data_IF_547258886871
#
_entry.id   IF_547258886871
#
_cell.length_a   1.000
_cell.length_b   1.000
_cell.length_c   1.000
_cell.angle_alpha   90.00
_cell.angle_beta   90.00
_cell.angle_gamma   90.00
#
_symmetry.space_group_name_H-M   'P 1'
#
loop_
_entity.id
_entity.type
_entity.pdbx_description
1 polymer ?
#
# COMPACT_ATOMS: atom_id res chain seq x y z
N UNK A 1 -9.05 -24.40 -19.31
CA UNK A 1 -10.66 -25.28 -19.17
C UNK A 1 -10.36 -24.74 -17.69
N UNK A 2 -11.75 -24.33 -17.65
CA UNK A 2 -12.51 -24.18 -15.79
C UNK A 2 -13.12 -25.75 -15.26
N UNK A 3 -12.53 -26.32 -14.71
CA UNK A 3 -12.70 -27.65 -14.06
C UNK A 3 -13.47 -27.30 -12.52
N UNK A 4 -14.41 -27.74 -12.40
CA UNK A 4 -15.43 -28.09 -11.23
C UNK A 4 -15.79 -29.33 -11.14
N UNK A 5 -15.62 -29.20 -9.68
CA UNK A 5 -15.87 -30.25 -8.71
C UNK A 5 -16.93 -30.56 -8.14
N UNK A 6 -17.56 -31.20 -7.60
CA UNK A 6 -18.72 -31.52 -6.68
C UNK A 6 -18.69 -33.13 -6.04
N UNK A 7 -18.44 -32.90 -4.40
CA UNK A 7 -17.97 -34.21 -3.81
C UNK A 7 -19.29 -33.50 -2.47
N UNK A 8 -20.19 -34.70 -1.80
CA UNK A 8 -20.94 -34.64 -1.23
C UNK A 8 -20.66 -36.26 -0.25
N UNK A 9 -19.92 -36.91 -0.44
CA UNK A 9 -19.42 -38.13 0.20
C UNK A 9 -19.80 -38.96 -0.53
N UNK A 10 -20.81 -39.08 -1.38
CA UNK A 10 -21.95 -40.28 -2.11
C UNK A 10 -21.28 -40.23 -3.76
N UNK A 11 -21.50 -39.21 -4.14
CA UNK A 11 -21.47 -38.55 -5.63
C UNK A 11 -20.08 -37.27 -5.37
N UNK A 12 -18.77 -37.97 -6.58
CA UNK A 12 -17.89 -37.54 -6.55
C UNK A 12 -17.89 -37.39 -8.17
N UNK A 13 -17.91 -36.42 -8.56
CA UNK A 13 -18.29 -35.49 -10.01
C UNK A 13 -17.41 -34.31 -10.68
N UNK A 14 -16.77 -34.31 -11.81
CA UNK A 14 -15.95 -32.92 -12.10
C UNK A 14 -17.23 -32.83 -13.42
N UNK A 15 -16.94 -31.29 -13.53
CA UNK A 15 -17.54 -30.54 -15.06
C UNK A 15 -16.89 -29.80 -15.43
N UNK A 16 -16.81 -29.54 -16.37
CA UNK A 16 -15.46 -28.91 -16.88
C UNK A 16 -16.45 -27.90 -18.04
N UNK A 17 -15.69 -26.82 -18.60
CA UNK A 17 -16.55 -25.85 -19.89
C UNK A 17 -15.20 -25.42 -20.38
N UNK A 18 -15.64 -25.58 -21.86
CA UNK A 18 -14.34 -24.61 -23.20
C UNK A 18 -15.32 -24.35 -24.06
N UNK A 19 -14.68 -22.97 -24.28
CA UNK A 19 -15.51 -21.75 -25.23
C UNK A 19 -14.64 -21.69 -26.46
N UNK A 20 -15.23 -22.61 -27.97
CA UNK A 20 -14.01 -21.63 -28.74
C UNK A 20 -15.11 -21.22 -29.69
N UNK A 21 -14.77 -19.82 -30.12
CA UNK A 21 -15.67 -19.34 -30.83
C UNK A 21 -17.11 -19.06 -30.84
N UNK A 22 -17.85 -19.60 -31.49
CA UNK A 22 -19.03 -19.74 -31.30
C UNK A 22 -19.43 -21.06 -30.87
N UNK A 23 -18.74 -21.85 -30.38
CA UNK A 23 -19.26 -23.12 -29.82
C UNK A 23 -18.28 -23.37 -28.20
N UNK A 24 -19.30 -24.00 -26.97
CA UNK A 24 -19.21 -24.64 -25.95
C UNK A 24 -18.92 -26.19 -26.40
N UNK A 25 -18.05 -26.61 -25.18
CA UNK A 25 -17.60 -28.23 -25.05
C UNK A 25 -17.75 -28.50 -23.51
N UNK A 26 -18.52 -29.19 -23.23
CA UNK A 26 -18.80 -29.43 -21.74
C UNK A 26 -18.45 -30.97 -21.63
N UNK A 27 -17.30 -30.76 -20.72
CA UNK A 27 -16.94 -32.53 -19.97
C UNK A 27 -17.22 -32.98 -18.81
N UNK A 28 -17.89 -34.03 -18.47
CA UNK A 28 -18.19 -34.32 -17.28
C UNK A 28 -18.19 -35.27 -16.65
N UNK A 29 -17.72 -35.92 -15.84
CA UNK A 29 -17.92 -37.36 -15.27
C UNK A 29 -17.82 -37.54 -13.90
N UNK A 30 -17.54 -38.97 -13.41
CA UNK A 30 -17.54 -39.32 -12.28
C UNK A 30 -15.47 -39.10 -12.23
N UNK A 31 -15.20 -38.37 -11.06
CA UNK A 31 -13.61 -37.86 -10.31
C UNK A 31 -12.80 -39.30 -10.76
N UNK A 32 -11.94 -39.00 -11.66
CA UNK A 32 -11.12 -40.00 -11.81
C UNK A 32 -11.26 -41.06 -13.41
N UNK A 33 -12.41 -40.47 -13.81
CA UNK A 33 -12.85 -41.13 -15.26
C UNK A 33 -12.51 -40.47 -16.53
N UNK A 34 -12.04 -40.73 -17.64
CA UNK A 34 -12.19 -40.17 -18.94
C UNK A 34 -13.69 -39.27 -19.46
N UNK A 35 -14.59 -39.05 -18.55
CA UNK A 35 -16.10 -38.69 -18.61
C UNK A 35 -16.36 -38.51 -19.73
N UNK A 36 -17.59 -37.93 -20.48
CA UNK A 36 -18.07 -38.06 -21.79
C UNK A 36 -18.45 -36.03 -22.05
N UNK A 37 -17.80 -35.97 -23.55
CA UNK A 37 -18.10 -35.00 -23.90
C UNK A 37 -19.39 -34.59 -24.50
N UNK A 38 -20.26 -33.25 -24.72
CA UNK A 38 -21.00 -32.46 -24.95
C UNK A 38 -21.29 -31.27 -25.51
N UNK A 39 -20.56 -31.59 -26.70
CA UNK A 39 -20.61 -29.60 -27.74
C UNK A 39 -22.11 -29.61 -28.08
N UNK A 40 -21.66 -27.93 -27.81
CA UNK A 40 -22.86 -27.12 -28.29
C UNK A 40 -22.13 -26.03 -28.88
N UNK A 41 -22.78 -25.85 -30.14
CA UNK A 41 -22.33 -24.83 -31.27
C UNK A 41 -24.00 -23.54 -30.91
N UNK A 42 -23.53 -22.07 -31.48
CA UNK A 42 -24.48 -21.07 -30.96
C UNK A 42 -24.48 -20.05 -32.69
N UNK A 43 -24.91 -18.96 -32.45
CA UNK A 43 -24.86 -18.45 -33.71
C UNK A 43 -23.69 -17.08 -33.90
N UNK A 44 -23.03 -17.20 -32.56
CA UNK A 44 -22.17 -15.94 -32.46
C UNK A 44 -21.20 -16.17 -31.22
N UNK A 45 -20.06 -15.39 -31.12
CA UNK A 45 -19.20 -16.27 -29.50
C UNK A 45 -19.61 -15.46 -28.48
N UNK A 46 -20.64 -14.37 -28.52
CA UNK A 46 -20.91 -13.40 -27.89
C UNK A 46 -22.14 -15.01 -27.02
N UNK A 47 -23.16 -15.12 -27.99
CA UNK A 47 -24.38 -16.14 -27.54
C UNK A 47 -23.95 -17.48 -26.69
N UNK A 48 -22.23 -17.85 -27.83
CA UNK A 48 -21.80 -18.89 -26.53
C UNK A 48 -21.21 -18.86 -25.15
N UNK A 49 -20.57 -17.46 -25.04
CA UNK A 49 -20.24 -16.69 -23.35
C UNK A 49 -21.96 -16.60 -22.91
N UNK A 50 -22.97 -15.88 -23.17
CA UNK A 50 -23.42 -15.85 -22.20
C UNK A 50 -24.39 -17.09 -22.28
N UNK A 51 -24.72 -18.58 -22.76
CA UNK A 51 -24.91 -19.60 -22.44
C UNK A 51 -23.94 -20.59 -21.63
N UNK A 52 -22.75 -20.24 -21.84
CA UNK A 52 -21.68 -21.10 -20.96
C UNK A 52 -21.91 -20.30 -19.64
N UNK A 53 -22.15 -18.72 -19.55
CA UNK A 53 -22.17 -18.19 -18.16
C UNK A 53 -23.07 -18.65 -16.85
N UNK A 54 -24.35 -19.24 -17.92
CA UNK A 54 -25.46 -19.44 -17.36
C UNK A 54 -25.75 -20.58 -17.08
N UNK A 55 -24.96 -21.47 -17.78
CA UNK A 55 -24.95 -22.87 -17.04
C UNK A 55 -23.86 -23.01 -16.09
N UNK A 56 -22.75 -22.78 -16.11
CA UNK A 56 -21.51 -22.51 -15.18
C UNK A 56 -22.40 -22.04 -13.84
N UNK A 57 -22.95 -20.84 -13.79
CA UNK A 57 -24.05 -20.49 -12.78
C UNK A 57 -25.18 -21.23 -12.10
N UNK A 58 -25.50 -21.93 -12.99
CA UNK A 58 -26.55 -23.22 -12.44
C UNK A 58 -25.59 -24.41 -11.77
N UNK A 59 -24.26 -24.89 -12.31
CA UNK A 59 -23.53 -25.66 -11.49
C UNK A 59 -22.95 -25.28 -10.27
N UNK A 60 -22.42 -23.74 -10.21
CA UNK A 60 -22.23 -23.82 -9.12
C UNK A 60 -22.71 -23.21 -7.84
N UNK A 61 -24.19 -22.62 -8.39
CA UNK A 61 -25.62 -22.84 -7.14
C UNK A 61 -25.87 -24.45 -6.81
N UNK A 62 -25.59 -24.90 -7.78
CA UNK A 62 -25.85 -27.09 -7.18
C UNK A 62 -24.63 -27.16 -6.54
N UNK A 63 -23.88 -26.48 -6.04
CA UNK A 63 -22.56 -27.25 -4.94
C UNK A 63 -21.09 -27.37 -5.80
N UNK A 64 -21.36 -27.14 -7.10
CA UNK A 64 -19.47 -27.50 -7.87
C UNK A 64 -18.82 -26.35 -7.16
N UNK A 65 -17.82 -26.63 -7.20
CA UNK A 65 -16.59 -25.85 -6.69
C UNK A 65 -15.37 -25.82 -7.71
N UNK A 66 -14.70 -24.33 -7.78
CA UNK A 66 -13.89 -24.44 -8.80
C UNK A 66 -12.54 -25.10 -8.04
N UNK A 67 -11.78 -26.09 -9.19
CA UNK A 67 -10.91 -27.08 -8.24
C UNK A 67 -9.75 -26.74 -9.22
N UNK A 68 -8.50 -26.59 -9.05
CA UNK A 68 -7.35 -26.24 -9.89
C UNK A 68 -7.07 -25.41 -11.13
N UNK A 69 -5.95 -24.20 -10.29
CA UNK A 69 -5.11 -23.81 -11.42
C UNK A 69 -4.24 -25.13 -11.85
N UNK A 70 -4.46 -25.46 -12.95
CA UNK A 70 -3.89 -25.19 -14.23
C UNK A 70 -3.42 -23.82 -14.87
N UNK A 71 -2.72 -23.59 -14.57
CA UNK A 71 -2.48 -21.85 -15.69
C UNK A 71 -3.12 -21.80 -16.47
N UNK A 72 -4.13 -20.86 -17.17
CA UNK A 72 -4.59 -21.28 -18.47
C UNK A 72 -2.81 -20.81 -19.28
N UNK A 73 -2.58 -21.50 -20.14
CA UNK A 73 -1.38 -21.03 -21.58
C UNK A 73 -1.78 -19.63 -21.35
N UNK A 74 -1.18 -18.58 -21.61
CA UNK A 74 -2.08 -17.18 -21.18
C UNK A 74 -2.19 -16.90 -22.67
N UNK A 75 -3.81 -16.70 -22.98
CA UNK A 75 -4.20 -16.14 -24.31
C UNK A 75 -2.76 -14.97 -24.71
N UNK A 76 -2.69 -15.15 -26.40
CA UNK A 76 -1.37 -14.36 -26.26
C UNK A 76 -1.36 -13.29 -25.73
N UNK A 77 -0.92 -12.94 -24.69
CA UNK A 77 -0.59 -11.88 -24.25
C UNK A 77 -0.61 -10.83 -25.60
N UNK A 78 -1.18 -9.92 -25.50
CA UNK A 78 -1.29 -8.56 -26.53
C UNK A 78 -0.02 -7.84 -26.18
N UNK A 79 1.22 -8.33 -27.25
CA UNK A 79 2.28 -7.44 -27.36
C UNK A 79 2.18 -6.10 -26.84
N UNK A 80 1.29 -5.53 -26.87
CA UNK A 80 0.91 -4.12 -26.41
C UNK A 80 0.81 -3.77 -24.75
N UNK A 81 -0.07 -5.01 -24.25
CA UNK A 81 0.10 -4.88 -22.95
C UNK A 81 1.18 -5.73 -22.28
N UNK A 82 2.09 -6.54 -22.82
CA UNK A 82 3.41 -6.52 -22.38
C UNK A 82 4.08 -5.69 -22.78
N UNK A 83 4.32 -5.00 -23.61
CA UNK A 83 4.97 -3.53 -23.73
C UNK A 83 4.97 -2.65 -22.30
N UNK A 84 3.46 -2.11 -22.20
CA UNK A 84 2.83 -1.25 -21.70
C UNK A 84 3.25 -2.02 -19.78
N UNK A 85 3.06 -3.23 -19.82
CA UNK A 85 3.62 -4.06 -18.61
C UNK A 85 5.08 -3.76 -18.11
N UNK A 86 6.29 -3.49 -18.96
CA UNK A 86 7.29 -3.59 -19.21
C UNK A 86 7.89 -2.27 -18.60
N UNK A 87 7.10 -1.09 -19.29
CA UNK A 87 7.24 0.32 -18.91
C UNK A 87 6.40 0.67 -17.22
N UNK A 88 5.83 0.29 -17.12
CA UNK A 88 4.89 -0.33 -15.29
C UNK A 88 6.08 -0.81 -14.58
N UNK A 89 6.82 -1.39 -15.22
CA UNK A 89 8.26 -2.05 -14.10
C UNK A 89 9.27 -1.05 -14.11
N UNK A 90 9.31 -0.83 -15.34
CA UNK A 90 10.54 0.25 -15.51
C UNK A 90 10.60 1.05 -16.34
N UNK A 91 9.78 2.62 -15.91
CA UNK A 91 9.86 3.56 -16.94
C UNK A 91 10.93 4.30 -17.00
N UNK A 92 12.24 4.19 -16.71
CA UNK A 92 12.87 4.77 -18.19
C UNK A 92 13.57 3.77 -18.83
N UNK A 93 12.62 2.77 -19.22
CA UNK A 93 13.32 2.45 -20.49
C UNK A 93 12.88 2.97 -21.66
N UNK A 94 14.12 3.45 -21.74
CA UNK A 94 13.59 4.72 -23.60
C UNK A 94 12.94 3.75 -24.81
N UNK A 95 13.89 2.29 -24.63
CA UNK A 95 13.50 1.70 -26.41
C UNK A 95 12.17 1.16 -25.76
N UNK A 96 11.41 1.21 -24.88
CA UNK A 96 10.00 0.32 -24.86
C UNK A 96 8.75 1.52 -24.93
N UNK A 97 9.73 2.85 -24.14
CA UNK A 97 8.74 4.07 -24.29
C UNK A 97 9.07 4.45 -26.38
N UNK A 98 10.01 4.10 -27.02
CA UNK A 98 9.96 4.45 -28.36
C UNK A 98 8.88 3.59 -29.24
N UNK A 99 9.06 2.37 -28.90
CA UNK A 99 8.29 1.34 -29.56
C UNK A 99 5.98 1.35 -29.26
N UNK A 100 6.35 2.34 -27.56
CA UNK A 100 5.12 2.54 -27.33
C UNK A 100 4.30 3.71 -28.06
N UNK A 101 5.14 4.69 -28.24
CA UNK A 101 5.15 6.01 -28.99
C UNK A 101 5.10 5.92 -30.32
N UNK A 102 5.26 4.85 -31.61
CA UNK A 102 5.05 4.48 -32.51
C UNK A 102 3.56 3.93 -32.71
N UNK A 103 3.73 2.76 -31.51
CA UNK A 103 2.21 2.20 -31.72
C UNK A 103 1.56 3.65 -31.25
N UNK A 104 1.34 3.94 -30.70
CA UNK A 104 0.37 4.97 -30.17
C UNK A 104 -0.17 6.18 -31.24
N UNK A 105 1.42 6.88 -31.83
CA UNK A 105 0.75 7.44 -33.40
C UNK A 105 0.24 6.38 -34.73
N UNK A 106 0.26 4.92 -34.79
CA UNK A 106 -0.66 4.66 -35.72
C UNK A 106 -2.43 4.47 -35.22
N UNK A 107 -2.31 4.73 -33.76
CA UNK A 107 -3.76 4.61 -33.38
C UNK A 107 -4.10 6.35 -33.66
N UNK A 108 -3.40 7.37 -34.20
CA UNK A 108 -3.97 8.97 -34.29
C UNK A 108 -4.00 9.45 -32.71
N UNK A 109 -3.40 8.53 -31.70
CA UNK A 109 -2.97 9.02 -30.40
C UNK A 109 -2.19 10.21 -29.93
N UNK A 110 -2.18 11.46 -29.63
CA UNK A 110 -1.78 12.64 -29.83
C UNK A 110 -0.20 11.80 -28.36
N UNK A 111 -1.05 11.28 -27.74
CA UNK A 111 0.16 10.72 -26.50
C UNK A 111 1.71 10.21 -27.40
N UNK A 112 1.64 9.58 -28.81
CA UNK A 112 2.60 9.03 -29.65
C UNK A 112 3.74 10.10 -29.50
N UNK A 113 2.91 11.43 -29.91
CA UNK A 113 3.88 12.44 -30.65
C UNK A 113 4.77 12.89 -29.46
N UNK A 114 3.87 13.04 -27.69
CA UNK A 114 4.24 13.29 -26.66
C UNK A 114 5.91 12.30 -26.50
N UNK A 115 5.44 11.12 -26.47
CA UNK A 115 6.57 10.37 -25.96
C UNK A 115 7.77 10.67 -27.15
N UNK A 116 7.47 10.98 -28.36
CA UNK A 116 8.50 11.32 -29.63
C UNK A 116 9.48 12.50 -29.10
N UNK A 117 8.26 13.48 -28.34
CA UNK A 117 9.13 15.01 -28.61
C UNK A 117 9.89 14.67 -26.80
N UNK A 118 8.79 14.13 -25.80
CA UNK A 118 9.91 13.90 -24.52
C UNK A 118 11.01 13.30 -24.74
N UNK A 119 11.62 12.09 -25.24
CA UNK A 119 12.44 11.72 -25.54
C UNK A 119 13.34 12.46 -26.06
N UNK A 120 13.19 13.50 -27.69
CA UNK A 120 14.27 14.13 -27.75
C UNK A 120 14.26 15.43 -26.84
N UNK A 121 13.70 15.70 -25.79
CA UNK A 121 14.13 16.83 -24.94
C UNK A 121 14.82 16.31 -24.08
N UNK A 122 14.55 15.48 -23.55
CA UNK A 122 15.73 14.43 -22.87
C UNK A 122 17.00 14.51 -23.46
N UNK A 123 17.05 13.55 -24.58
CA UNK A 123 18.33 13.49 -25.28
C UNK A 123 18.95 15.08 -25.35
N UNK A 124 18.46 16.04 -25.51
CA UNK A 124 19.15 16.98 -26.12
C UNK A 124 18.27 18.52 -25.57
N UNK A 125 18.26 18.60 -24.08
CA UNK A 125 17.03 19.67 -23.82
C UNK A 125 17.61 21.14 -24.33
N UNK A 126 19.00 21.10 -24.22
CA UNK A 126 19.33 22.68 -24.75
C UNK A 126 19.79 22.94 -26.31
N UNK A 127 19.46 22.48 -27.40
CA UNK A 127 19.55 22.62 -28.46
C UNK A 127 18.87 22.85 -29.08
N UNK A 128 18.80 23.32 -30.41
CA UNK A 128 17.48 24.29 -31.22
C UNK A 128 16.39 23.23 -31.35
N UNK A 129 17.05 22.10 -31.51
CA UNK A 129 15.62 21.07 -31.49
C UNK A 129 14.92 20.68 -30.64
N UNK A 130 15.82 20.41 -29.27
CA UNK A 130 15.36 20.24 -28.23
C UNK A 130 14.10 21.41 -27.62
N UNK A 131 14.43 22.28 -27.57
CA UNK A 131 13.50 23.89 -27.95
C UNK A 131 12.52 23.86 -28.61
N UNK A 132 12.76 23.91 -29.77
CA UNK A 132 12.28 23.26 -30.97
C UNK A 132 10.44 22.40 -30.85
N UNK A 133 11.21 21.10 -30.01
CA UNK A 133 10.38 19.75 -29.30
C UNK A 133 9.55 20.00 -28.05
N UNK A 134 10.15 20.81 -27.42
CA UNK A 134 9.38 21.42 -26.11
C UNK A 134 8.31 22.71 -26.49
N UNK A 135 8.53 23.42 -27.24
CA UNK A 135 7.58 24.13 -27.94
C UNK A 135 6.35 23.48 -28.04
N UNK A 136 6.77 22.14 -29.02
CA UNK A 136 5.80 21.55 -29.54
C UNK A 136 4.86 20.42 -28.38
N UNK A 137 6.16 19.94 -27.56
CA UNK A 137 5.56 19.22 -26.31
C UNK A 137 4.35 19.74 -25.74
N UNK A 138 4.46 21.32 -24.97
CA UNK A 138 3.67 22.14 -24.75
C UNK A 138 2.58 22.54 -25.34
N UNK A 139 2.27 22.48 -26.53
CA UNK A 139 1.01 22.88 -27.49
C UNK A 139 0.01 21.57 -27.45
N UNK A 140 0.81 20.16 -27.76
CA UNK A 140 0.25 19.05 -27.74
C UNK A 140 -0.48 18.73 -26.51
N UNK A 141 0.50 19.14 -25.36
CA UNK A 141 -0.32 18.85 -24.27
C UNK A 141 -1.33 19.32 -23.98
N UNK A 142 -1.04 21.09 -23.87
CA UNK A 142 -2.39 21.49 -23.75
C UNK A 142 -3.75 21.53 -24.65
N UNK A 143 -3.71 21.44 -25.82
CA UNK A 143 -4.67 20.62 -26.68
C UNK A 143 -5.36 19.44 -25.76
N UNK A 144 -4.50 18.65 -25.66
CA UNK A 144 -5.40 17.03 -25.70
C UNK A 144 -5.05 16.68 -23.65
N UNK A 145 -4.54 17.78 -22.57
CA UNK A 145 -4.63 17.16 -21.37
C UNK A 145 -6.15 17.39 -20.55
N UNK A 146 -7.33 18.25 -21.15
CA UNK A 146 -8.64 17.34 -20.39
C UNK A 146 -8.81 16.28 -21.00
N UNK A 147 -8.28 15.71 -21.83
CA UNK A 147 -9.04 14.13 -22.09
C UNK A 147 -7.99 13.10 -21.25
N UNK A 148 -7.06 13.66 -20.71
CA UNK A 148 -5.66 12.67 -20.65
C UNK A 148 -5.78 12.99 -18.47
N UNK A 149 -6.52 14.14 -18.04
CA UNK A 149 -6.48 14.44 -16.56
C UNK A 149 -7.63 14.91 -16.08
N UNK A 150 -8.93 14.76 -16.96
CA UNK A 150 -10.08 15.15 -16.41
C UNK A 150 -10.20 16.39 -15.55
N UNK A 151 -11.29 16.78 -14.90
CA UNK A 151 -11.44 17.68 -13.75
C UNK A 151 -9.95 18.39 -13.28
N UNK A 152 -9.10 17.87 -12.77
CA UNK A 152 -7.59 18.13 -12.92
C UNK A 152 -6.47 18.99 -13.84
N UNK A 153 -7.04 18.63 -14.82
CA UNK A 153 -6.54 19.56 -16.17
C UNK A 153 -6.04 21.34 -16.14
N UNK A 154 -7.38 21.61 -15.30
CA UNK A 154 -7.34 23.20 -15.24
C UNK A 154 -6.65 23.46 -14.35
N UNK A 155 -6.04 22.50 -13.41
CA UNK A 155 -5.28 22.76 -11.57
C UNK A 155 -3.94 22.14 -11.87
N UNK A 156 -3.62 21.74 -12.85
CA UNK A 156 -2.31 20.66 -12.61
C UNK A 156 -1.06 21.45 -12.36
N UNK A 157 -1.29 22.51 -13.16
CA UNK A 157 0.16 23.40 -12.16
C UNK A 157 0.15 24.34 -11.05
N UNK A 158 -0.79 23.92 -10.55
CA UNK A 158 -0.64 24.55 -9.19
C UNK A 158 -0.34 23.46 -7.80
N UNK A 159 1.06 24.18 -8.00
CA UNK A 159 2.29 23.70 -6.93
C UNK A 159 1.37 23.78 -5.14
N UNK A 160 0.65 24.06 -4.83
CA UNK A 160 -0.23 23.92 -3.90
C UNK A 160 -0.83 22.31 -3.49
N UNK A 161 -1.67 22.19 -4.40
CA UNK A 161 -2.36 21.46 -4.44
C UNK A 161 -1.70 19.87 -5.20
N UNK A 162 -0.70 20.25 -6.13
CA UNK A 162 0.18 19.05 -6.54
C UNK A 162 1.68 19.09 -6.28
N UNK A 163 2.21 17.68 -6.36
CA UNK A 163 3.59 17.36 -6.13
C UNK A 163 3.35 16.28 -7.49
N UNK A 164 3.96 16.49 -8.65
CA UNK A 164 3.76 15.78 -10.00
C UNK A 164 5.07 15.54 -10.44
N UNK A 165 5.76 14.37 -10.63
CA UNK A 165 6.89 13.76 -11.55
C UNK A 165 6.04 13.28 -12.78
N UNK A 166 6.59 13.76 -14.27
CA UNK A 166 6.07 13.73 -15.35
C UNK A 166 7.11 12.55 -16.09
N UNK A 167 7.01 11.89 -17.14
CA UNK A 167 7.74 11.27 -18.07
C UNK A 167 6.45 11.39 -18.97
N UNK A 168 7.15 12.03 -20.14
CA UNK A 168 6.85 11.96 -21.63
C UNK A 168 4.89 12.23 -21.77
N UNK A 169 4.72 13.31 -20.88
CA UNK A 169 2.47 13.42 -20.75
C UNK A 169 2.55 12.52 -19.73
N UNK A 170 2.91 11.16 -19.32
CA UNK A 170 2.59 10.75 -18.12
C UNK A 170 2.81 10.85 -17.07
N UNK A 171 2.06 10.27 -16.03
CA UNK A 171 2.23 10.59 -14.52
C UNK A 171 3.05 9.91 -13.84
N UNK A 172 3.95 10.00 -12.99
CA UNK A 172 4.62 8.70 -12.25
C UNK A 172 4.51 8.38 -11.36
N UNK A 173 4.92 10.13 -10.17
CA UNK A 173 4.37 10.50 -9.00
C UNK A 173 3.57 11.53 -8.55
N UNK A 174 2.46 11.14 -7.93
CA UNK A 174 1.35 12.01 -7.77
C UNK A 174 1.49 12.22 -6.48
N UNK A 175 1.82 13.58 -5.82
CA UNK A 175 0.97 14.31 -4.31
C UNK A 175 -0.26 15.10 -5.29
N UNK A 176 -1.56 14.82 -4.20
CA UNK A 176 -2.46 15.78 -3.81
C UNK A 176 -2.48 16.22 -2.51
N UNK A 177 -2.96 17.32 -2.39
CA UNK A 177 -3.32 18.16 -1.24
C UNK A 177 -4.22 19.39 -1.44
N UNK A 178 -5.00 19.92 0.28
CA UNK A 178 -5.95 20.86 0.21
C UNK A 178 -5.16 22.15 0.19
N UNK A 179 -5.30 23.19 0.19
CA UNK A 179 -5.33 24.12 0.98
C UNK A 179 -6.24 25.42 0.82
N UNK A 180 -6.03 26.17 2.27
CA UNK A 180 -7.29 26.82 2.56
C UNK A 180 -7.63 27.76 1.44
N UNK A 181 -6.76 28.76 0.36
CA UNK A 181 -7.31 29.49 -0.50
C UNK A 181 -7.88 29.12 -1.55
N UNK A 182 -8.16 27.80 -1.80
CA UNK A 182 -8.42 26.95 -3.09
C UNK A 182 -9.71 26.89 -3.30
N UNK A 183 -10.35 26.88 -4.07
CA UNK A 183 -12.22 27.09 -4.87
C UNK A 183 -12.09 26.29 -5.85
N UNK A 184 -12.25 25.18 -5.44
CA UNK A 184 -12.35 23.93 -6.90
C UNK A 184 -13.33 22.56 -6.67
N UNK A 185 -12.80 21.49 -7.09
CA UNK A 185 -12.87 20.20 -6.95
C UNK A 185 -12.55 19.46 -5.84
N UNK A 186 -12.93 18.91 -5.02
CA UNK A 186 -12.35 18.49 -4.01
C UNK A 186 -10.83 17.74 -4.07
N UNK A 187 -10.32 17.47 -3.13
CA UNK A 187 -8.84 16.17 -3.21
C UNK A 187 -9.47 15.30 -3.77
N UNK A 188 -10.50 14.56 -3.20
CA UNK A 188 -10.58 13.24 -3.55
C UNK A 188 -11.17 13.08 -5.64
N UNK A 189 -11.75 14.08 -5.53
CA UNK A 189 -12.28 14.03 -6.92
C UNK A 189 -11.07 14.72 -7.97
N UNK A 190 -9.88 15.42 -7.67
CA UNK A 190 -9.04 15.59 -8.39
C UNK A 190 -8.12 14.04 -8.33
N UNK A 191 -7.86 13.46 -7.44
CA UNK A 191 -7.14 12.41 -7.23
C UNK A 191 -7.84 11.46 -8.33
N UNK A 192 -9.33 11.29 -8.02
CA UNK A 192 -10.04 10.08 -9.03
C UNK A 192 -9.91 10.51 -10.46
N UNK A 193 -10.17 12.10 -10.62
CA UNK A 193 -9.50 12.57 -12.35
C UNK A 193 -7.99 12.15 -12.82
N UNK A 194 -7.19 12.51 -11.90
CA UNK A 194 -5.76 11.78 -12.18
C UNK A 194 -5.33 10.09 -12.65
N UNK A 195 -6.34 9.50 -11.06
CA UNK A 195 -6.28 7.81 -11.22
C UNK A 195 -7.16 7.25 -12.54
N UNK A 196 -8.41 7.72 -12.84
CA UNK A 196 -9.23 7.27 -14.17
C UNK A 196 -8.62 7.81 -15.32
N UNK A 197 -8.05 8.89 -15.83
CA UNK A 197 -7.43 9.48 -16.73
C UNK A 197 -6.12 8.68 -17.48
N UNK A 198 -6.08 8.77 -18.93
CA UNK A 198 -5.10 8.30 -19.62
C UNK A 198 -3.98 8.49 -18.96
N UNK A 199 -3.22 9.58 -18.52
CA UNK A 199 -2.20 10.41 -18.34
C UNK A 199 -1.38 9.24 -17.06
N UNK A 200 -2.77 8.89 -16.80
CA UNK A 200 -2.69 8.16 -14.89
C UNK A 200 -1.90 6.69 -14.76
N UNK A 201 -1.56 5.94 -16.44
CA UNK A 201 -1.55 4.89 -16.30
C UNK A 201 -0.27 4.10 -16.21
N UNK A 202 0.82 5.09 -15.62
CA UNK A 202 2.15 4.69 -15.20
C UNK A 202 2.55 5.19 -13.64
N UNK A 203 1.19 5.69 -13.22
CA UNK A 203 1.10 6.40 -11.33
C UNK A 203 2.04 5.18 -10.82
N UNK A 204 3.45 5.26 -9.93
CA UNK A 204 4.34 4.32 -9.54
C UNK A 204 4.09 4.52 -7.56
N UNK A 205 3.89 6.65 -7.46
CA UNK A 205 3.44 6.53 -6.47
C UNK A 205 2.49 7.54 -6.20
N UNK A 206 1.29 6.66 -5.20
CA UNK A 206 0.58 8.28 -4.50
C UNK A 206 0.68 8.35 -3.28
N UNK A 207 0.67 9.77 -3.29
CA UNK A 207 0.71 10.52 -2.03
C UNK A 207 -0.68 11.40 -1.73
N UNK A 208 -1.34 11.24 -0.67
CA UNK A 208 -2.37 12.17 -0.17
C UNK A 208 -1.81 13.13 1.25
N UNK A 209 -1.88 14.25 0.73
CA UNK A 209 -1.17 15.43 2.09
C UNK A 209 -2.76 15.81 2.51
N UNK A 210 -2.71 17.03 3.14
CA UNK A 210 -3.73 17.23 4.09
C UNK A 210 -5.28 16.94 3.00
N UNK A 211 -5.91 16.96 3.54
CA UNK A 211 -7.49 17.05 2.56
C UNK A 211 -8.48 18.25 3.54
N UNK A 212 -9.65 18.44 2.36
CA UNK A 212 -10.69 18.75 3.25
C UNK A 212 -11.59 18.15 4.44
N UNK A 213 -11.40 18.80 5.41
CA UNK A 213 -12.22 18.20 7.02
C UNK A 213 -13.63 17.86 6.79
N UNK A 214 -14.26 16.98 7.68
CA UNK A 214 -15.61 17.26 7.72
C UNK A 214 -15.94 17.86 9.30
N UNK A 215 -17.48 17.56 9.34
CA UNK A 215 -18.35 18.29 10.96
C UNK A 215 -17.66 18.14 12.39
N UNK A 216 -16.42 16.92 12.08
CA UNK A 216 -15.63 16.08 13.30
C UNK A 216 -14.20 16.19 13.12
N UNK A 217 -13.54 16.43 12.16
CA UNK A 217 -12.04 16.06 11.45
C UNK A 217 -11.21 17.71 10.86
N UNK A 218 -10.43 17.80 10.94
CA UNK A 218 -10.00 18.97 9.96
C UNK A 218 -9.31 18.33 8.53
N UNK A 219 -8.93 17.17 8.48
CA UNK A 219 -8.86 16.49 7.28
C UNK A 219 -9.52 14.75 7.62
N UNK A 220 -10.45 14.40 6.54
CA UNK A 220 -10.58 13.08 5.94
C UNK A 220 -9.87 12.70 4.92
N UNK A 221 -9.33 11.57 4.65
CA UNK A 221 -8.53 10.81 3.60
C UNK A 221 -9.47 9.44 3.03
N UNK A 222 -10.77 9.16 3.84
CA UNK A 222 -11.62 8.39 3.66
C UNK A 222 -12.13 8.38 1.89
N UNK A 223 -12.48 9.64 1.33
CA UNK A 223 -12.82 10.03 0.11
C UNK A 223 -11.85 9.41 -1.04
N UNK A 224 -10.44 10.07 -0.31
CA UNK A 224 -9.32 10.24 -1.22
C UNK A 224 -8.86 8.27 -1.50
N UNK A 225 -9.16 7.87 -0.39
CA UNK A 225 -8.92 5.86 -0.08
C UNK A 225 -10.26 5.80 -1.43
N UNK A 226 -11.25 5.77 -1.17
CA UNK A 226 -12.44 5.49 -1.67
C UNK A 226 -12.07 5.98 -3.60
N UNK A 227 -11.29 6.99 -3.65
CA UNK A 227 -11.03 7.21 -5.14
C UNK A 227 -10.26 6.08 -5.47
N UNK A 228 -8.74 5.49 -5.10
CA UNK A 228 -7.99 5.00 -4.98
C UNK A 228 -8.70 3.41 -4.93
N UNK A 229 -9.66 2.70 -4.63
CA UNK A 229 -10.53 1.30 -4.47
C UNK A 229 -10.96 1.61 -6.17
N UNK A 230 -12.40 2.54 -5.97
CA UNK A 230 -12.84 2.63 -7.26
C UNK A 230 -12.30 2.87 -8.60
N UNK A 231 -10.84 3.57 -8.20
CA UNK A 231 -9.78 3.47 -10.06
C UNK A 231 -9.90 2.27 -10.50
N UNK A 232 -10.24 0.98 -9.72
CA UNK A 232 -9.58 -0.52 -10.16
C UNK A 232 -8.43 -0.52 -9.89
N UNK A 233 -7.69 -2.06 -10.59
CA UNK A 233 -6.35 -2.90 -10.40
C UNK A 233 -5.52 -1.71 -10.57
N UNK A 234 -4.47 -1.75 -9.70
CA UNK A 234 -3.17 -0.78 -10.33
C UNK A 234 -2.07 -1.13 -9.89
N UNK A 235 -1.47 -2.27 -11.24
CA UNK A 235 -0.31 -2.99 -11.15
C UNK A 235 1.06 -2.15 -11.36
N UNK A 236 1.29 -0.84 -11.72
CA UNK A 236 2.00 0.05 -11.53
C UNK A 236 2.76 0.73 -10.02
N UNK A 237 1.58 0.82 -9.43
CA UNK A 237 1.34 1.81 -8.10
C UNK A 237 2.59 0.86 -7.18
N UNK A 238 3.63 1.30 -6.19
CA UNK A 238 4.48 0.57 -5.86
C UNK A 238 4.51 1.06 -4.33
N UNK A 239 4.29 2.84 -4.16
CA UNK A 239 4.20 3.29 -2.75
C UNK A 239 2.88 4.27 -2.83
N UNK A 240 2.36 4.10 -1.04
CA UNK A 240 1.11 4.72 -1.03
C UNK A 240 1.50 5.03 0.25
N UNK A 241 1.04 6.52 0.20
CA UNK A 241 1.62 7.47 1.35
C UNK A 241 -0.50 8.13 1.61
N UNK A 242 -0.83 7.74 2.69
CA UNK A 242 -2.22 8.65 3.29
C UNK A 242 -1.52 9.43 4.71
N UNK A 243 -1.65 10.79 4.53
CA UNK A 243 -1.83 11.02 5.87
C UNK A 243 -0.41 11.89 5.66
N UNK A 244 0.06 12.58 4.17
CA UNK A 244 1.19 13.26 3.67
C UNK A 244 1.20 14.61 4.31
N UNK A 245 1.63 14.69 5.76
CA UNK A 245 1.39 16.27 5.97
C UNK A 245 2.00 15.80 7.13
N UNK A 246 2.58 17.41 7.90
CA UNK A 246 3.40 17.61 8.87
C UNK A 246 2.48 18.73 9.54
N UNK A 247 2.79 18.42 11.43
CA UNK A 247 2.37 19.13 12.16
C UNK A 247 2.28 20.77 12.03
N UNK A 248 2.66 21.32 10.74
CA UNK A 248 1.88 22.83 11.11
C UNK A 248 0.81 22.83 9.88
N UNK A 249 1.09 21.82 9.15
CA UNK A 249 -0.58 21.75 8.66
C UNK A 249 -2.03 21.52 8.73
N UNK A 250 -1.61 20.05 9.54
CA UNK A 250 -2.75 19.10 10.51
C UNK A 250 -2.34 18.29 11.91
N UNK A 251 -2.79 18.72 13.18
CA UNK A 251 -2.70 17.84 14.12
C UNK A 251 -3.30 16.71 13.71
N UNK A 252 -2.34 15.45 14.33
CA UNK A 252 -2.71 14.01 13.63
C UNK A 252 -3.72 14.11 14.33
N UNK A 253 -3.96 14.12 15.71
CA UNK A 253 -5.46 14.02 16.28
C UNK A 253 -6.47 14.18 15.43
N UNK A 254 -6.57 15.75 15.00
CA UNK A 254 -7.73 16.08 14.42
C UNK A 254 -7.65 15.65 12.71
N UNK A 255 -7.35 14.13 12.24
CA UNK A 255 -7.57 14.02 11.52
C UNK A 255 -7.85 12.68 11.29
N UNK A 256 -8.77 12.30 10.21
CA UNK A 256 -9.44 10.73 10.07
C UNK A 256 -8.91 10.32 8.91
N UNK A 257 -8.15 8.87 9.16
CA UNK A 257 -7.62 7.95 7.90
C UNK A 257 -9.16 6.81 7.09
N UNK A 258 -9.36 6.16 8.07
CA UNK A 258 -10.92 5.08 7.90
C UNK A 258 -9.95 4.22 7.14
N UNK A 259 -11.17 3.32 6.51
CA UNK A 259 -10.86 1.98 6.42
C UNK A 259 -9.78 1.87 5.45
N UNK A 260 -8.75 1.01 5.31
CA UNK A 260 -8.02 0.59 3.88
C UNK A 260 -8.10 -0.50 3.54
N UNK A 261 -8.29 -1.45 3.81
CA UNK A 261 -8.42 -2.87 4.09
C UNK A 261 -8.60 -3.07 2.62
N UNK A 262 -9.85 -2.33 1.72
CA UNK A 262 -9.55 -2.29 0.47
C UNK A 262 -8.36 -2.47 -0.61
N UNK A 263 -7.54 -1.10 0.00
CA UNK A 263 -6.15 -1.04 -0.90
C UNK A 263 -5.20 -2.44 -1.00
N UNK A 264 -5.18 -3.05 -0.20
CA UNK A 264 -4.34 -4.50 -0.67
C UNK A 264 -4.50 -4.88 -2.12
N UNK A 265 -5.91 -5.25 -2.12
CA UNK A 265 -6.33 -5.61 -3.47
C UNK A 265 -6.44 -5.11 -4.88
N UNK A 266 -6.30 -4.15 -4.68
CA UNK A 266 -6.04 -3.38 -6.06
C UNK A 266 -4.69 -2.71 -6.30
N UNK A 267 -4.04 -2.52 -5.25
CA UNK A 267 -2.56 -2.06 -5.67
C UNK A 267 -1.63 -3.50 -5.41
N UNK A 268 -1.99 -4.27 -6.38
CA UNK A 268 -1.12 -5.75 -6.38
C UNK A 268 0.56 -5.83 -6.03
N UNK A 269 0.73 -4.76 -6.56
CA UNK A 269 2.25 -4.45 -6.37
C UNK A 269 2.83 -3.52 -5.62
N UNK A 270 2.28 -3.07 -4.22
CA UNK A 270 2.45 -2.55 -3.48
C UNK A 270 3.42 -2.69 -2.77
N UNK A 271 5.39 -1.93 -2.65
CA UNK A 271 6.19 -2.63 -1.80
C UNK A 271 6.16 -1.19 -0.08
N UNK A 272 5.57 -0.07 -0.52
CA UNK A 272 5.25 0.30 0.97
C UNK A 272 3.83 1.34 0.78
N UNK A 273 3.79 0.88 2.37
CA UNK A 273 2.32 1.51 2.41
C UNK A 273 2.93 2.51 3.63
N UNK A 274 2.46 3.76 3.57
CA UNK A 274 2.64 4.93 5.23
C UNK A 274 1.53 5.30 5.20
N UNK A 275 0.74 5.16 6.26
CA UNK A 275 -0.38 5.59 6.71
C UNK A 275 -0.57 6.53 8.43
N UNK A 276 -0.58 8.22 8.28
CA UNK A 276 -0.02 8.90 9.36
C UNK A 276 -1.38 9.55 9.40
N UNK A 277 -2.15 10.01 10.84
CA UNK A 277 -3.40 10.42 10.89
C UNK A 277 -3.84 9.46 12.09
N UNK A 278 -5.35 9.97 12.52
CA UNK A 278 -6.08 9.28 13.39
C UNK A 278 -6.63 8.29 12.92
N UNK A 279 -8.08 7.98 13.89
CA UNK A 279 -9.33 6.44 13.45
C UNK A 279 -8.64 5.84 12.04
N UNK A 280 -7.74 5.31 12.43
CA UNK A 280 -7.08 4.48 11.14
C UNK A 280 -7.99 2.88 11.44
N UNK A 281 -8.33 2.32 10.52
CA UNK A 281 -9.15 0.71 10.50
C UNK A 281 -8.30 0.20 9.18
N UNK A 282 -7.23 -0.47 9.51
CA UNK A 282 -6.06 -1.70 8.73
C UNK A 282 -7.10 -2.55 7.77
N UNK A 283 -8.09 -2.62 8.70
CA UNK A 283 -8.86 -4.27 7.81
C UNK A 283 -8.06 -5.63 8.18
N UNK A 284 -8.03 -6.23 6.98
CA UNK A 284 -7.23 -7.65 6.88
C UNK A 284 -6.35 -7.39 5.93
N UNK A 285 -4.86 -7.30 6.82
CA UNK A 285 -3.70 -6.78 6.14
C UNK A 285 -3.19 -8.22 5.57
N UNK A 286 -3.51 -8.51 4.29
CA UNK A 286 -2.71 -9.41 3.90
C UNK A 286 -1.74 -8.70 2.41
N UNK A 287 -0.53 -8.69 1.76
CA UNK A 287 0.34 -8.47 1.10
C UNK A 287 1.73 -9.04 0.48
N UNK A 288 1.62 -9.83 -1.02
CA UNK A 288 2.56 -10.80 -1.00
C UNK A 288 4.25 -9.58 -1.25
N UNK A 289 4.34 -8.69 -1.85
CA UNK A 289 4.70 -7.65 -2.37
C UNK A 289 5.28 -6.30 -1.15
N UNK A 290 4.44 -6.45 -0.17
CA UNK A 290 5.09 -5.01 0.77
C UNK A 290 6.12 -5.44 1.91
N UNK A 291 7.13 -4.35 1.68
CA UNK A 291 8.43 -4.45 2.02
C UNK A 291 8.54 -3.50 3.37
N UNK A 292 7.51 -2.30 3.12
CA UNK A 292 7.56 -1.48 4.40
C UNK A 292 5.85 -1.25 4.66
N UNK A 293 6.00 -0.85 5.66
CA UNK A 293 4.81 -0.72 6.57
C UNK A 293 4.75 -0.15 7.43
N UNK A 294 4.57 1.33 7.93
CA UNK A 294 4.37 2.63 8.81
C UNK A 294 3.06 3.02 9.01
N UNK A 295 2.80 3.04 10.25
CA UNK A 295 1.57 3.16 10.91
C UNK A 295 1.75 4.59 12.19
N UNK A 296 1.17 5.56 11.71
CA UNK A 296 2.00 6.66 12.87
C UNK A 296 0.25 7.18 12.82
N UNK A 297 0.20 7.17 14.65
CA UNK A 297 -1.17 7.61 14.81
C UNK A 297 -1.16 8.51 16.48
N UNK A 298 -1.75 9.53 16.79
CA UNK A 298 -2.31 9.45 18.70
C UNK A 298 -2.88 8.28 18.70
N UNK A 299 -3.40 7.74 18.12
CA UNK A 299 -3.78 6.86 19.30
C UNK A 299 -4.69 5.18 18.38
N UNK A 300 -3.88 4.25 18.85
CA UNK A 300 -4.33 3.14 17.80
C UNK A 300 -5.02 1.80 18.21
N UNK A 301 -6.02 2.00 18.16
CA UNK A 301 -7.33 0.92 18.17
C UNK A 301 -7.22 -0.48 18.07
N UNK A 302 -7.78 -1.16 19.28
CA UNK A 302 -7.22 -2.53 19.78
C UNK A 302 -7.67 -3.51 18.62
N UNK A 303 -8.41 -2.98 17.61
CA UNK A 303 -8.74 -3.65 16.27
C UNK A 303 -7.39 -3.36 14.94
N UNK A 304 -7.16 -2.28 15.06
CA UNK A 304 -5.60 -1.87 14.30
C UNK A 304 -4.24 -2.45 14.62
N UNK A 305 -4.38 -2.76 16.50
CA UNK A 305 -3.13 -3.60 16.93
C UNK A 305 -3.45 -5.23 16.43
N UNK A 306 -4.66 -5.49 16.77
CA UNK A 306 -4.86 -6.86 16.53
C UNK A 306 -4.99 -7.27 14.86
N UNK A 307 -4.93 -6.23 13.79
CA UNK A 307 -4.84 -6.53 12.35
C UNK A 307 -3.45 -6.49 11.82
N UNK A 308 -2.61 -5.37 12.76
CA UNK A 308 -1.65 -5.74 12.54
C UNK A 308 -0.57 -7.12 13.00
N UNK A 309 -0.94 -7.36 14.20
CA UNK A 309 -0.70 -8.81 14.71
C UNK A 309 -0.61 -9.62 13.99
N UNK A 310 -1.71 -10.19 13.68
CA UNK A 310 -2.28 -11.26 12.65
C UNK A 310 -1.73 -11.26 10.98
N UNK A 311 -1.13 -10.27 10.62
CA UNK A 311 -1.30 -9.68 9.08
C UNK A 311 -0.12 -10.76 8.27
N UNK A 312 -0.71 -11.20 7.43
CA UNK A 312 0.14 -12.00 6.32
C UNK A 312 0.86 -11.37 5.46
N UNK A 313 2.09 -11.24 5.48
CA UNK A 313 3.10 -10.21 4.92
C UNK A 313 4.24 -10.74 5.14
N UNK A 314 4.66 -11.67 3.48
CA UNK A 314 5.61 -12.57 3.83
C UNK A 314 6.89 -11.90 3.39
N UNK A 315 6.88 -10.38 2.41
CA UNK A 315 7.73 -9.95 2.16
C UNK A 315 8.20 -8.47 2.94
N UNK A 316 7.76 -8.60 4.07
CA UNK A 316 8.21 -7.06 4.66
C UNK A 316 9.31 -6.94 5.90
N UNK A 317 9.72 -6.27 4.98
CA UNK A 317 11.56 -5.86 5.86
C UNK A 317 11.31 -5.00 6.73
N UNK A 318 10.18 -4.34 7.03
CA UNK A 318 10.64 -2.64 7.79
C UNK A 318 9.05 -2.85 8.51
N UNK A 319 8.97 -2.74 9.78
CA UNK A 319 7.47 -2.52 10.21
C UNK A 319 7.44 -1.11 11.30
N UNK A 320 6.90 -0.42 11.66
CA UNK A 320 6.91 0.56 11.98
C UNK A 320 5.37 0.86 12.48
N UNK A 321 5.01 1.37 14.14
CA UNK A 321 3.77 1.37 14.56
C UNK A 321 3.94 2.28 15.67
N UNK A 322 3.18 3.21 15.41
CA UNK A 322 2.87 4.01 16.66
C UNK A 322 1.53 3.74 17.88
N UNK A 323 1.55 3.51 19.32
CA UNK A 323 0.37 3.37 19.59
C UNK A 323 -0.35 4.26 20.22
N UNK A 324 0.52 5.48 20.92
CA UNK A 324 -0.31 6.31 20.98
C UNK A 324 -0.90 6.50 22.37
N UNK A 325 -1.91 7.65 22.73
CA UNK A 325 -2.33 7.62 24.35
C UNK A 325 -3.78 7.14 24.03
N UNK A 326 -4.45 7.11 25.34
CA UNK A 326 -5.25 6.43 25.78
C UNK A 326 -7.09 7.81 25.24
N UNK A 327 -6.52 9.01 25.25
CA UNK A 327 -7.01 10.05 25.46
C UNK A 327 -7.41 10.04 24.04
N UNK A 328 -6.53 9.59 22.90
CA UNK A 328 -6.43 9.90 21.64
C UNK A 328 -6.69 8.62 20.85
N UNK A 329 -7.30 7.51 21.57
CA UNK A 329 -8.09 6.35 20.93
C UNK A 329 -7.20 5.11 21.42
N UNK A 330 -6.24 5.20 21.35
CA UNK A 330 -5.10 4.15 22.12
C UNK A 330 -5.55 2.92 22.89
N UNK A 331 -5.92 1.63 22.18
CA UNK A 331 -6.66 0.44 23.13
C UNK A 331 -5.30 -0.57 22.78
N UNK A 332 -4.32 -0.37 22.80
CA UNK A 332 -3.22 -1.39 22.85
C UNK A 332 -2.69 -2.07 23.78
N UNK A 333 -2.63 -3.27 24.04
CA UNK A 333 -1.84 -3.93 25.37
C UNK A 333 -1.04 -4.89 24.59
N UNK A 334 0.02 -5.25 25.59
CA UNK A 334 1.25 -6.29 25.60
C UNK A 334 0.48 -7.58 24.74
N UNK A 335 -0.74 -8.06 25.47
CA UNK A 335 -1.08 -9.46 25.05
C UNK A 335 -2.01 -9.19 23.25
N UNK A 336 -2.23 -8.54 22.77
CA UNK A 336 -2.70 -8.41 21.54
C UNK A 336 -1.11 -8.64 20.53
N UNK A 337 0.01 -8.53 21.21
CA UNK A 337 1.04 -8.51 19.54
C UNK A 337 0.94 -9.87 19.59
N UNK A 338 1.01 -10.41 21.11
CA UNK A 338 1.31 -12.43 20.81
C UNK A 338 1.46 -12.68 19.60
N UNK A 339 0.69 -12.36 18.54
CA UNK A 339 0.79 -13.44 16.93
C UNK A 339 1.86 -12.29 16.65
N UNK A 340 2.50 -11.68 16.52
CA UNK A 340 3.28 -10.76 15.52
C UNK A 340 4.62 -11.66 16.33
N UNK A 341 4.78 -11.53 17.46
CA UNK A 341 6.26 -11.77 18.79
C UNK A 341 6.48 -13.01 18.39
N UNK A 342 5.35 -14.27 17.86
CA UNK A 342 5.76 -15.59 17.20
C UNK A 342 6.26 -15.15 15.89
N UNK A 343 6.11 -14.43 14.86
CA UNK A 343 6.81 -14.06 14.10
C UNK A 343 5.73 -14.67 12.63
N UNK A 344 4.09 -15.09 12.77
CA UNK A 344 3.98 -15.76 12.11
C UNK A 344 3.22 -14.74 10.77
N UNK A 345 3.44 -14.97 9.69
CA UNK A 345 3.70 -13.72 8.81
C UNK A 345 4.42 -12.70 8.19
N UNK A 346 5.49 -12.72 9.39
CA UNK A 346 6.57 -11.66 8.95
C UNK A 346 7.63 -12.91 8.97
N UNK A 347 7.67 -13.37 8.06
CA UNK A 347 9.36 -14.34 7.90
C UNK A 347 10.32 -13.32 7.46
N UNK A 348 10.51 -12.43 6.59
CA UNK A 348 11.19 -11.71 6.27
C UNK A 348 11.67 -10.29 6.58
N UNK A 349 11.40 -9.92 8.07
CA UNK A 349 11.23 -8.85 9.22
C UNK A 349 12.47 -8.88 9.37
N UNK A 350 12.62 -7.56 9.62
CA UNK A 350 14.06 -7.18 10.07
C UNK A 350 14.11 -5.98 10.74
N UNK A 351 13.24 -5.17 10.61
CA UNK A 351 13.47 -3.52 11.52
C UNK A 351 11.77 -3.55 12.08
N UNK A 352 11.73 -3.40 13.66
CA UNK A 352 10.36 -3.42 14.12
C UNK A 352 10.61 -2.44 14.99
N UNK A 353 9.89 -1.33 14.67
CA UNK A 353 9.67 -0.54 15.73
C UNK A 353 8.24 -0.69 16.22
N UNK A 354 7.92 -0.77 17.99
CA UNK A 354 6.79 -1.00 18.64
C UNK A 354 7.22 0.42 19.64
N UNK A 355 6.63 1.84 18.94
CA UNK A 355 6.93 3.23 19.21
C UNK A 355 5.56 4.12 19.74
N UNK A 356 6.09 4.71 20.99
CA UNK A 356 5.25 5.74 20.87
C UNK A 356 3.91 5.22 21.56
N UNK A 357 4.56 4.00 22.74
CA UNK A 357 3.45 3.12 23.60
C UNK A 357 3.54 3.54 25.50
N UNK A 358 2.04 3.87 25.94
CA UNK A 358 1.83 3.95 27.04
C UNK A 358 2.46 2.50 27.97
N UNK A 359 2.77 1.52 27.13
CA UNK A 359 3.29 0.13 27.75
C UNK A 359 4.84 -0.44 27.81
N UNK A 360 5.69 0.51 27.48
CA UNK A 360 6.93 -0.16 26.64
C UNK A 360 7.83 -1.00 26.91
N UNK A 361 7.83 -0.79 28.88
CA UNK A 361 8.00 -1.88 29.67
C UNK A 361 7.54 -3.19 29.32
N UNK A 362 6.29 -3.15 29.21
CA UNK A 362 5.83 -4.65 28.87
C UNK A 362 6.16 -5.24 27.60
N UNK A 363 6.07 -4.35 26.82
CA UNK A 363 6.98 -4.85 24.86
C UNK A 363 8.10 -5.26 25.18
N UNK A 364 8.81 -4.55 26.12
CA UNK A 364 10.44 -5.00 26.24
C UNK A 364 10.37 -6.61 26.54
N UNK A 365 9.61 -6.10 27.96
CA UNK A 365 9.50 -7.49 29.05
C UNK A 365 9.02 -8.97 27.77
N UNK A 366 7.84 -8.58 27.14
CA UNK A 366 7.52 -10.11 26.15
C UNK A 366 8.29 -10.06 25.20
N UNK A 367 9.45 -9.24 24.83
CA UNK A 367 10.37 -9.43 23.50
C UNK A 367 10.87 -10.15 24.25
N UNK A 368 11.42 -10.62 25.23
CA UNK A 368 12.58 -11.84 26.08
C UNK A 368 12.08 -12.67 25.20
N UNK A 369 10.81 -13.59 25.09
CA UNK A 369 10.78 -14.73 24.84
C UNK A 369 10.06 -14.69 23.37
N UNK A 370 10.18 -13.32 22.44
CA UNK A 370 9.58 -13.70 21.11
C UNK A 370 10.48 -14.01 20.59
N UNK A 371 10.35 -15.40 19.26
CA UNK A 371 10.99 -15.77 18.09
C UNK A 371 11.14 -14.51 17.09
N UNK A 372 10.24 -13.48 17.12
CA UNK A 372 10.40 -12.64 16.11
C UNK A 372 12.09 -11.97 16.22
N UNK A 373 12.56 -11.62 17.52
CA UNK A 373 13.84 -10.95 17.74
C UNK A 373 15.00 -11.66 17.32
N UNK A 374 15.08 -12.64 17.07
CA UNK A 374 15.86 -13.23 16.17
C UNK A 374 16.55 -13.62 14.75
N UNK A 375 15.63 -12.69 14.11
CA UNK A 375 15.44 -12.33 12.77
C UNK A 375 15.89 -11.17 13.02
N UNK A 376 15.49 -9.74 13.94
CA UNK A 376 15.71 -8.57 13.97
C UNK A 376 16.95 -8.19 13.64
N UNK A 377 17.46 -7.18 13.07
CA UNK A 377 18.45 -6.09 12.88
C UNK A 377 18.41 -4.63 13.60
N UNK A 378 17.43 -4.61 13.85
CA UNK A 378 17.20 -3.00 13.79
C UNK A 378 15.83 -3.05 15.07
N UNK A 379 15.91 -2.82 16.43
CA UNK A 379 14.31 -2.89 17.22
C UNK A 379 14.17 -1.05 17.44
N UNK A 380 13.27 -0.33 17.51
CA UNK A 380 13.07 0.60 17.70
C UNK A 380 11.79 0.71 18.79
N UNK A 381 12.02 1.33 20.19
CA UNK A 381 11.14 1.48 21.13
C UNK A 381 11.09 2.82 21.61
N UNK A 382 11.04 3.70 20.90
CA UNK A 382 11.42 5.18 21.28
C UNK A 382 9.66 6.11 21.67
N UNK A 383 10.50 7.22 21.71
CA UNK A 383 8.89 7.75 21.81
C UNK A 383 7.32 7.49 23.01
N UNK A 384 7.83 6.04 23.95
CA UNK A 384 7.31 5.76 24.45
C UNK A 384 7.12 6.01 26.42
N UNK A 385 6.97 5.05 27.03
CA UNK A 385 6.94 5.54 28.36
C UNK A 385 7.62 4.38 29.06
N UNK A 386 8.92 3.70 28.49
CA UNK A 386 10.09 2.73 29.13
C UNK A 386 10.68 3.38 30.68
N UNK A 387 10.57 3.02 31.58
CA UNK A 387 11.13 3.31 32.69
C UNK A 387 12.46 2.91 32.78
N UNK A 388 13.39 2.80 34.28
CA UNK A 388 14.23 1.90 34.30
C UNK A 388 13.99 0.87 34.43
N UNK A 389 12.84 0.15 34.51
CA UNK A 389 12.51 -1.16 35.08
C UNK A 389 12.81 -1.39 33.33
N UNK A 390 12.18 -1.07 32.05
CA UNK A 390 12.59 -2.11 30.81
C UNK A 390 13.68 -1.64 30.06
N UNK A 391 14.68 -0.60 30.64
CA UNK A 391 15.89 -0.06 30.59
C UNK A 391 16.49 -1.56 31.33
N UNK A 392 16.19 -1.80 32.47
CA UNK A 392 16.88 -2.91 33.26
C UNK A 392 16.92 -4.50 32.83
N UNK A 393 15.30 -4.20 32.15
CA UNK A 393 15.44 -5.96 30.99
C UNK A 393 16.37 -6.18 29.63
N UNK A 394 16.69 -4.71 29.22
CA UNK A 394 17.48 -5.04 28.26
C UNK A 394 18.84 -5.15 28.42
N UNK A 395 19.31 -4.48 29.52
CA UNK A 395 20.52 -4.78 30.24
C UNK A 395 20.88 -6.12 30.59
N UNK A 396 20.05 -6.72 31.50
CA UNK A 396 20.00 -8.26 31.46
C UNK A 396 20.18 -9.34 30.49
N UNK A 397 19.22 -8.47 29.18
CA UNK A 397 19.27 -9.51 28.43
C UNK A 397 19.79 -9.51 26.87
N UNK A 398 21.21 -9.09 27.52
CA UNK A 398 22.31 -8.75 26.18
C UNK A 398 22.34 -9.55 25.25
N UNK A 399 22.63 -11.12 25.87
CA UNK A 399 22.89 -12.19 25.33
C UNK A 399 21.55 -12.57 24.16
N UNK A 400 20.29 -11.74 24.23
CA UNK A 400 19.01 -12.13 23.43
C UNK A 400 19.28 -10.74 22.33
N UNK A 401 19.62 -9.34 22.58
CA UNK A 401 18.95 -8.51 21.73
C UNK A 401 20.38 -8.27 21.32
N UNK A 402 22.29 -8.38 21.90
CA UNK A 402 23.30 -7.93 21.32
C UNK A 402 23.82 -8.15 19.87
N UNK A 403 22.62 -9.17 19.20
CA UNK A 403 23.23 -9.04 17.71
C UNK A 403 22.33 -7.84 17.21
N UNK A 404 21.33 -7.21 17.82
CA UNK A 404 20.74 -6.49 16.70
C UNK A 404 22.09 -5.20 16.68
N UNK A 405 21.93 -4.86 15.13
CA UNK A 405 22.99 -3.81 15.05
C UNK A 405 22.50 -2.09 15.29
N UNK A 406 21.61 -2.24 15.57
CA UNK A 406 20.27 -1.07 16.22
C UNK A 406 19.23 -0.75 17.30
N UNK A 407 19.65 -0.19 18.62
CA UNK A 407 18.24 -0.56 19.21
C UNK A 407 18.00 1.23 19.39
N UNK A 408 16.69 1.47 18.85
CA UNK A 408 16.16 3.13 19.89
C UNK A 408 15.31 2.83 21.36
N UNK A 409 15.99 3.80 22.18
CA UNK A 409 15.21 3.95 23.12
C UNK A 409 15.07 5.20 22.84
N UNK A 410 15.58 6.16 22.56
CA UNK A 410 14.81 7.86 22.47
C UNK A 410 13.93 8.42 23.45
N UNK A 411 13.43 9.00 23.75
CA UNK A 411 12.42 10.25 23.88
C UNK A 411 11.20 9.06 24.71
N UNK A 412 12.19 8.14 26.24
CA UNK A 412 11.42 7.87 27.21
C UNK A 412 11.69 7.98 28.63
N UNK A 413 11.57 7.53 29.35
CA UNK A 413 12.16 8.31 30.95
C UNK A 413 13.21 7.33 31.55
N UNK A 414 14.12 6.96 30.81
CA UNK A 414 15.13 6.57 31.58
C UNK A 414 16.06 7.62 32.28
N UNK A 415 15.75 7.14 33.53
CA UNK A 415 17.54 7.82 33.73
C UNK A 415 18.75 8.02 33.78
N UNK A 416 19.87 8.91 34.06
CA UNK A 416 21.15 8.70 33.79
C UNK A 416 21.75 7.73 34.01
N UNK A 417 21.20 6.95 35.44
CA UNK A 417 21.92 5.53 35.73
C UNK A 417 21.84 4.57 34.88
N UNK A 418 20.84 4.83 34.51
CA UNK A 418 20.51 3.47 33.23
C UNK A 418 20.76 3.57 31.94
N UNK A 419 20.58 5.04 31.30
CA UNK A 419 21.12 5.03 30.49
C UNK A 419 23.23 5.04 30.19
N UNK A 420 23.53 5.44 30.96
CA UNK A 420 25.11 5.11 31.18
C UNK A 420 25.67 3.85 31.27
N UNK A 421 24.82 2.84 32.07
CA UNK A 421 24.83 1.54 31.46
C UNK A 421 24.39 0.96 30.57
N UNK A 422 23.32 1.09 30.16
CA UNK A 422 22.54 0.92 28.22
C UNK A 422 23.91 1.12 27.29
N UNK A 423 24.30 2.50 27.69
CA UNK A 423 25.82 2.83 26.52
C UNK A 423 26.89 1.58 27.28
N UNK A 424 26.75 1.29 28.01
CA UNK A 424 28.19 0.53 28.38
C UNK A 424 27.98 -1.49 27.84
N UNK A 425 26.61 -1.73 27.91
CA UNK A 425 26.16 -2.61 27.20
C UNK A 425 25.73 -2.89 25.91
N UNK A 426 25.75 -1.93 25.47
CA UNK A 426 25.72 -1.84 23.90
C UNK A 426 26.40 -0.70 23.32
N UNK A 427 27.25 -0.32 23.39
CA UNK A 427 28.26 0.09 23.07
C UNK A 427 28.03 0.36 21.33
N UNK A 428 27.98 1.86 20.36
CA UNK A 428 27.79 2.32 19.36
C UNK A 428 26.68 1.80 18.83
N UNK A 429 25.57 0.74 19.47
CA UNK A 429 24.07 0.19 19.12
C UNK A 429 23.27 0.61 19.32
N UNK A 430 23.07 1.76 19.95
CA UNK A 430 22.19 2.50 21.03
C UNK A 430 22.28 3.77 20.34
N UNK A 431 20.34 4.01 20.54
CA UNK A 431 19.69 5.62 20.19
C UNK A 431 19.36 5.85 21.35
N UNK A 432 19.84 7.17 22.72
CA UNK A 432 19.16 7.00 23.68
C UNK A 432 18.66 8.37 24.08
N UNK A 433 18.87 9.55 23.21
CA UNK A 433 18.45 10.64 23.77
C UNK A 433 17.33 11.07 23.83
N UNK A 434 17.05 12.58 24.27
CA UNK A 434 15.70 12.86 24.73
C UNK A 434 15.03 12.57 25.94
N UNK A 435 15.46 11.73 26.84
CA UNK A 435 15.24 11.61 27.75
C UNK A 435 14.48 12.44 28.64
N UNK A 436 12.84 11.77 29.35
CA UNK A 436 12.24 12.88 29.75
C UNK A 436 11.92 12.82 30.92
N UNK A 437 11.41 13.72 31.75
CA UNK A 437 11.14 13.38 33.48
C UNK A 437 9.72 13.50 33.66
N UNK A 438 8.95 12.84 34.59
CA UNK A 438 8.10 12.24 34.12
C UNK A 438 7.35 13.62 35.25
N UNK A 439 5.86 13.64 35.33
CA UNK A 439 5.27 14.89 35.59
C UNK A 439 4.82 14.24 36.93
N UNK A 440 5.08 14.88 38.47
CA UNK A 440 4.28 14.69 39.45
C UNK A 440 3.16 15.43 39.55
N UNK A 441 2.19 15.28 39.75
CA UNK A 441 1.00 15.86 40.64
C UNK A 441 0.25 15.02 41.55
N UNK A 442 -0.10 15.47 42.55
CA UNK A 442 -0.62 15.25 43.92
C UNK A 442 -0.01 14.05 44.28
N UNK A 443 1.31 13.46 44.25
CA UNK A 443 2.07 12.51 44.60
C UNK A 443 2.03 11.38 43.59
N UNK A 444 1.12 11.46 42.58
CA UNK A 444 1.44 10.76 41.12
C UNK A 444 2.20 10.99 40.27
N UNK A 445 2.76 9.90 39.83
CA UNK A 445 3.50 9.68 38.62
C UNK A 445 2.87 9.80 37.07
N UNK A 446 3.09 10.38 36.23
CA UNK A 446 2.76 10.68 35.15
C UNK A 446 3.23 10.79 34.11
N UNK A 447 3.19 9.72 33.18
CA UNK A 447 4.43 9.66 31.80
C UNK A 447 3.59 10.08 30.76
N UNK A 448 3.90 10.10 29.54
CA UNK A 448 2.95 10.81 28.28
C UNK A 448 4.01 9.81 27.51
N UNK A 449 3.61 10.13 25.90
CA UNK A 449 4.30 9.57 24.30
C UNK A 449 4.13 10.72 23.94
N UNK A 450 5.53 10.75 23.23
CA UNK A 450 5.59 11.49 22.20
C UNK A 450 4.62 12.17 21.19
N UNK A 451 3.97 11.63 20.46
CA UNK A 451 2.71 11.52 19.51
C UNK A 451 1.42 11.58 20.37
N UNK A 452 0.55 12.20 20.27
CA UNK A 452 -1.08 11.93 20.56
C UNK A 452 -1.67 13.21 20.16
N UNK A 453 -1.51 14.31 20.34
CA UNK A 453 -2.53 15.36 19.92
C UNK A 453 -1.97 15.54 18.18
#
# INVERSE_FOLDING_TARGET
MPRYEYDDGTSQKFWEINIINDTYEVCYGKIGTKGQISIKNFSSDQEAQLAADKITASKVKKGYGLVGKSSPSPSPVNPIDELVRSIQIDPDNIEAWQVYSDYLQTQNDPRGELIALGIAIEKSPRSKKGKEAKVRFNQIFEESKEAGLGVAAEYINDTKLFSITWKYGYLLNVRVAFHYDFVGPSTHKLLGALLKGTAGHFIQTISIGVTEGMEDADACFSDCTHAIVSGGRRVAVKKLTIGDFESDECEISCSTIGYCGKVYAVLPNLEQLIVHGGDIELGKIKHKNLKTLSICTGGLSATAVKAVAKADLPALEMLIVYFGAVFYGAEGEVGMLKPLFEGKGYPALKQLGLMNALFENEIVQALVKAPIVKQLISLDLSMGTMTDEGGQILIDNVDLFGHLDHINVSDNFLTEKITEKLEKVYPKKMTIGDQKAPNVYDGKVYTYVSVAE
#
